data_IF_934362833628
#
_entry.id   IF_934362833628
#
_cell.length_a   1.000
_cell.length_b   1.000
_cell.length_c   1.000
_cell.angle_alpha   90.00
_cell.angle_beta   90.00
_cell.angle_gamma   90.00
#
_symmetry.space_group_name_H-M   'P 1'
#
loop_
_entity.id
_entity.type
_entity.pdbx_description
1 polymer ?
#
# COMPACT_ATOMS: atom_id res chain seq x y z
N UNK A 1 -2.42 -6.07 8.76
CA UNK A 1 -3.51 -6.01 10.19
C UNK A 1 -4.69 -5.75 9.13
N UNK A 2 -6.16 -6.13 10.24
CA UNK A 2 -7.31 -5.68 10.12
C UNK A 2 -7.46 -4.24 10.89
N UNK A 3 -7.47 -3.29 10.68
CA UNK A 3 -7.07 -1.83 11.24
C UNK A 3 -8.64 -1.33 12.65
N UNK A 4 -8.32 -1.72 13.84
CA UNK A 4 -9.38 -1.65 14.19
C UNK A 4 -9.99 -0.21 14.30
N UNK A 5 -11.35 -0.08 14.95
CA UNK A 5 -12.45 0.92 14.42
C UNK A 5 -12.02 2.45 14.89
N UNK A 6 -11.23 2.46 16.02
CA UNK A 6 -10.35 3.54 16.52
C UNK A 6 -9.43 4.58 15.88
N UNK A 7 -9.05 3.50 14.84
CA UNK A 7 -7.78 3.78 14.23
C UNK A 7 -7.72 3.78 12.57
N UNK A 8 -9.21 4.04 12.34
CA UNK A 8 -10.22 3.85 11.08
C UNK A 8 -9.84 5.78 10.66
N UNK A 9 -9.38 6.16 9.25
CA UNK A 9 -9.98 7.53 9.03
C UNK A 9 -11.19 7.79 8.53
N UNK A 10 -11.57 8.74 8.50
CA UNK A 10 -13.02 9.34 8.92
C UNK A 10 -14.08 8.86 7.36
N UNK A 11 -13.27 8.36 6.18
CA UNK A 11 -13.74 8.05 4.87
C UNK A 11 -14.11 6.53 4.95
N UNK A 12 -12.90 5.65 5.95
CA UNK A 12 -12.81 4.61 5.55
C UNK A 12 -13.96 3.63 6.77
N UNK A 13 -14.96 2.59 5.80
CA UNK A 13 -15.76 1.00 6.44
C UNK A 13 -14.79 0.35 7.32
N UNK A 14 -13.87 0.16 6.35
CA UNK A 14 -12.88 -1.12 6.59
C UNK A 14 -11.56 -0.31 6.02
N UNK A 15 -10.39 -1.19 6.64
CA UNK A 15 -9.04 -0.78 6.29
C UNK A 15 -8.22 -1.53 6.44
N UNK A 16 -7.01 -2.04 5.85
CA UNK A 16 -6.26 -3.39 5.81
C UNK A 16 -5.03 -2.77 5.34
N UNK A 17 -3.99 -3.00 6.47
CA UNK A 17 -2.34 -2.09 6.24
C UNK A 17 -1.48 -3.54 5.77
N UNK A 18 -0.32 -3.88 5.61
CA UNK A 18 0.48 -4.37 5.09
C UNK A 18 1.55 -3.92 5.79
N UNK A 19 2.42 -4.17 6.72
CA UNK A 19 3.11 -4.16 7.36
C UNK A 19 4.94 -4.97 6.87
N UNK A 20 5.67 -4.18 6.81
CA UNK A 20 7.05 -4.44 6.50
C UNK A 20 8.62 -4.53 8.20
N UNK A 21 8.66 -5.79 8.59
CA UNK A 21 9.80 -5.60 9.49
C UNK A 21 10.89 -4.83 8.94
N UNK A 22 11.01 -3.70 9.52
CA UNK A 22 12.16 -2.70 9.67
C UNK A 22 13.14 -3.02 10.40
N UNK A 23 14.70 -3.91 10.35
CA UNK A 23 15.50 -4.05 11.60
C UNK A 23 16.01 -3.18 12.15
N UNK A 24 16.62 -1.82 11.78
CA UNK A 24 16.97 -1.13 12.88
C UNK A 24 15.57 -0.60 13.86
N UNK A 25 14.71 -0.17 13.60
CA UNK A 25 13.81 0.09 14.27
C UNK A 25 12.93 -1.22 15.57
N UNK A 26 13.61 -2.63 15.46
CA UNK A 26 12.68 -3.53 15.38
C UNK A 26 11.36 -3.62 15.33
N UNK A 27 10.54 -3.43 14.80
CA UNK A 27 9.15 -3.23 14.96
C UNK A 27 8.83 -3.29 13.51
N UNK A 28 7.10 -3.95 13.21
CA UNK A 28 6.64 -3.71 11.77
C UNK A 28 6.30 -2.19 11.59
N UNK A 29 6.41 -1.63 10.18
CA UNK A 29 5.99 -0.32 9.90
C UNK A 29 5.01 -0.23 8.52
N UNK A 30 4.41 0.24 8.46
CA UNK A 30 3.13 0.26 7.71
C UNK A 30 4.04 0.75 6.15
N UNK A 31 3.48 -0.15 5.02
CA UNK A 31 4.26 -0.56 3.57
C UNK A 31 2.80 0.50 2.92
N UNK A 32 1.74 0.09 2.93
CA UNK A 32 0.87 0.44 2.17
C UNK A 32 -0.53 -0.11 3.00
N UNK A 33 -1.76 1.00 2.61
CA UNK A 33 -2.93 0.72 3.65
C UNK A 33 -3.81 0.61 2.22
N UNK A 34 -5.07 -0.11 2.37
CA UNK A 34 -5.87 -0.47 1.14
C UNK A 34 -6.98 -0.23 2.23
N UNK A 35 -9.05 0.91 1.64
CA UNK A 35 -9.75 1.00 2.34
C UNK A 35 -11.14 0.88 1.39
N UNK A 36 -11.94 0.19 2.50
CA UNK A 36 -13.06 0.82 1.16
C UNK A 36 -14.13 1.51 2.35
N UNK A 37 -14.75 2.69 1.19
CA UNK A 37 -15.23 3.92 1.82
C UNK A 37 -16.49 3.32 1.51
N UNK A 38 -17.02 2.39 0.81
CA UNK A 38 -18.67 2.07 0.98
C UNK A 38 -18.93 3.22 0.06
N UNK A 39 -19.88 3.91 0.24
CA UNK A 39 -20.88 5.56 -0.55
C UNK A 39 -20.38 6.27 0.27
N UNK A 40 -19.33 6.75 1.26
CA UNK A 40 -19.13 7.80 1.91
C UNK A 40 -18.71 8.78 0.99
N UNK A 41 -17.61 8.52 0.30
CA UNK A 41 -17.41 9.65 -0.97
C UNK A 41 -17.56 9.67 -2.26
N UNK A 42 -18.38 8.52 -2.65
CA UNK A 42 -19.66 8.94 -3.87
C UNK A 42 -20.66 10.07 -3.61
N UNK A 43 -21.50 10.08 -2.22
CA UNK A 43 -21.92 11.15 -2.12
C UNK A 43 -21.77 12.08 -1.78
N UNK A 44 -20.66 12.22 -1.31
CA UNK A 44 -20.45 14.02 -1.19
C UNK A 44 -19.96 14.64 -2.19
N UNK A 45 -19.27 13.60 -3.25
CA UNK A 45 -18.94 13.83 -4.83
C UNK A 45 -20.00 13.71 -5.40
N UNK A 46 -21.09 13.47 -5.93
CA UNK A 46 -22.51 13.00 -6.65
C UNK A 46 -21.82 12.12 -7.60
N UNK A 47 -21.05 11.16 -7.26
CA UNK A 47 -20.99 9.90 -8.60
C UNK A 47 -21.69 8.90 -8.14
N UNK A 48 -22.42 8.53 -9.08
CA UNK A 48 -23.29 7.60 -9.18
C UNK A 48 -23.71 6.81 -10.11
N UNK A 49 -23.87 5.81 -10.68
CA UNK A 49 -24.26 4.77 -11.89
C UNK A 49 -25.98 4.55 -11.42
N UNK A 50 -26.11 3.73 -12.72
CA UNK A 50 -27.24 3.29 -12.99
C UNK A 50 -27.13 1.41 -13.82
N UNK A 51 -28.09 1.03 -12.80
CA UNK A 51 -27.71 -0.63 -13.17
C UNK A 51 -28.59 -0.77 -14.49
N UNK A 52 -29.55 -0.49 -14.62
CA UNK A 52 -30.43 -0.96 -15.78
C UNK A 52 -30.61 0.54 -16.72
N UNK A 53 -31.52 0.76 -17.79
CA UNK A 53 -31.34 1.89 -18.30
C UNK A 53 -33.02 2.46 -17.80
N UNK A 54 -33.37 1.86 -17.17
CA UNK A 54 -34.98 2.54 -16.57
C UNK A 54 -35.03 1.93 -15.06
N UNK A 55 -33.91 2.13 -14.59
CA UNK A 55 -33.66 2.42 -12.73
C UNK A 55 -33.27 3.55 -12.73
N UNK A 56 -33.47 4.38 -11.36
CA UNK A 56 -33.31 5.15 -10.66
C UNK A 56 -31.31 5.15 -10.75
N UNK A 57 -30.75 6.18 -10.27
CA UNK A 57 -29.10 5.95 -10.10
C UNK A 57 -28.86 5.98 -8.75
N UNK A 58 -28.05 5.36 -8.28
CA UNK A 58 -27.40 5.20 -6.84
C UNK A 58 -26.08 5.49 -6.83
N UNK A 59 -25.25 5.63 -5.91
CA UNK A 59 -24.02 5.93 -5.72
C UNK A 59 -22.97 5.00 -5.46
N UNK A 60 -21.93 4.92 -6.05
CA UNK A 60 -20.59 4.03 -6.40
C UNK A 60 -20.22 3.58 -5.11
N UNK A 61 -19.97 2.31 -4.83
CA UNK A 61 -18.95 1.99 -3.82
C UNK A 61 -17.82 2.63 -4.06
N UNK A 62 -17.07 2.63 -3.26
CA UNK A 62 -15.29 3.69 -3.41
C UNK A 62 -14.01 2.78 -2.47
N UNK A 63 -13.00 2.17 -3.49
CA UNK A 63 -12.09 1.77 -2.43
C UNK A 63 -11.04 2.55 -3.03
N UNK A 64 -9.58 2.56 -2.11
CA UNK A 64 -8.07 3.10 -2.41
C UNK A 64 -7.62 2.53 -1.76
N UNK A 65 -6.18 2.06 -2.41
CA UNK A 65 -5.20 1.49 -1.92
C UNK A 65 -3.62 2.63 -2.36
N UNK A 66 -2.87 2.65 -1.17
CA UNK A 66 -1.45 2.81 -1.38
C UNK A 66 -0.56 1.93 -2.59
N UNK A 67 0.28 2.62 -3.27
CA UNK A 67 1.45 1.54 -4.00
C UNK A 67 2.13 2.52 -3.80
N UNK A 68 3.64 1.74 -3.98
CA UNK A 68 4.80 2.51 -4.93
C UNK A 68 5.22 3.55 -3.43
N UNK A 69 5.26 4.08 -2.13
CA UNK A 69 5.93 4.47 -1.20
C UNK A 69 7.46 4.39 -0.98
N UNK A 70 8.33 5.53 -0.72
CA UNK A 70 9.35 5.71 -0.29
C UNK A 70 9.69 4.92 0.89
N UNK A 71 8.76 3.89 1.75
CA UNK A 71 9.13 3.41 2.83
C UNK A 71 9.63 1.70 2.25
N UNK A 72 9.07 1.36 1.14
CA UNK A 72 9.42 0.18 0.39
C UNK A 72 10.63 -0.15 0.37
N UNK A 73 11.43 1.41 0.03
CA UNK A 73 12.63 1.44 -0.05
C UNK A 73 13.66 1.23 1.15
N UNK A 74 13.20 1.87 2.22
CA UNK A 74 13.87 1.45 3.31
C UNK A 74 13.57 -0.03 3.85
N UNK A 75 12.39 -1.16 3.96
CA UNK A 75 12.45 -2.46 4.09
C UNK A 75 13.22 -3.31 3.24
N UNK A 76 13.30 -2.65 1.99
CA UNK A 76 14.19 -3.44 0.86
C UNK A 76 15.71 -3.40 1.22
N UNK A 77 15.92 -2.00 1.71
CA UNK A 77 17.40 -1.52 1.84
C UNK A 77 17.86 -2.36 3.30
N UNK A 78 17.39 -2.92 4.58
CA UNK A 78 17.36 -3.11 5.78
C UNK A 78 17.05 -4.62 5.50
N UNK A 79 15.94 -5.15 5.29
CA UNK A 79 15.99 -6.28 4.50
C UNK A 79 17.02 -7.43 4.40
N UNK A 80 17.67 -6.91 3.05
CA UNK A 80 18.67 -7.30 2.12
C UNK A 80 19.95 -6.68 2.41
N UNK A 81 20.01 -5.84 3.13
CA UNK A 81 22.16 -5.45 3.29
C UNK A 81 22.48 -7.09 3.88
N UNK A 82 23.82 -6.61 3.43
CA UNK A 82 25.04 -7.63 3.54
C UNK A 82 26.02 -7.25 4.37
N UNK A 83 26.82 -8.20 4.95
CA UNK A 83 27.76 -8.05 6.11
C UNK A 83 28.79 -6.62 5.87
N UNK A 84 29.09 -6.45 4.52
CA UNK A 84 29.97 -5.73 3.44
C UNK A 84 29.49 -4.59 2.90
N UNK A 85 28.16 -4.31 4.02
CA UNK A 85 27.24 -2.86 3.52
C UNK A 85 26.71 -2.64 2.08
N UNK A 86 26.74 -3.39 1.05
CA UNK A 86 25.99 -4.23 0.07
C UNK A 86 24.70 -4.29 0.17
N UNK A 87 23.73 -4.29 -0.97
CA UNK A 87 22.21 -4.46 -0.77
C UNK A 87 21.71 -5.34 -1.89
N UNK A 88 21.70 -6.56 -1.64
CA UNK A 88 20.81 -7.85 -2.62
C UNK A 88 19.62 -7.34 -3.37
N UNK A 89 19.92 -7.07 -4.15
CA UNK A 89 18.17 -7.15 -5.23
C UNK A 89 17.69 -7.95 -5.48
N UNK A 90 16.30 -7.87 -4.69
CA UNK A 90 15.46 -9.28 -5.09
C UNK A 90 15.29 -9.59 -6.41
N UNK A 91 15.15 -10.68 -6.72
CA UNK A 91 15.10 -11.60 -8.06
C UNK A 91 13.99 -10.72 -9.13
N UNK A 92 13.37 -10.51 -8.06
CA UNK A 92 12.10 -9.84 -9.31
C UNK A 92 12.05 -8.29 -9.44
N UNK A 93 13.47 -7.54 -8.91
CA UNK A 93 13.21 -6.31 -9.46
C UNK A 93 14.51 -6.20 -9.86
N UNK A 94 15.33 -7.47 -10.30
CA UNK A 94 16.67 -7.19 -11.55
C UNK A 94 16.33 -6.83 -12.63
N UNK A 95 15.01 -6.82 -13.50
CA UNK A 95 15.15 -7.02 -14.61
C UNK A 95 14.99 -5.85 -14.70
N UNK A 96 14.22 -4.47 -13.59
CA UNK A 96 13.99 -3.33 -13.96
C UNK A 96 15.86 -2.37 -13.53
N UNK A 97 16.33 -3.39 -12.54
CA UNK A 97 17.67 -2.49 -12.80
C UNK A 97 19.03 -2.87 -13.75
N UNK A 98 18.74 -3.11 -14.82
CA UNK A 98 19.64 -3.72 -15.64
C UNK A 98 20.35 -5.20 -15.36
N UNK A 99 19.55 -5.97 -14.87
CA UNK A 99 20.23 -7.17 -14.40
C UNK A 99 21.04 -7.13 -13.44
N UNK A 100 21.22 -6.16 -12.75
CA UNK A 100 21.94 -6.11 -11.42
C UNK A 100 21.56 -6.90 -10.20
N UNK A 101 22.56 -7.35 -9.68
CA UNK A 101 21.93 -8.55 -8.46
C UNK A 101 22.43 -8.08 -7.31
N UNK A 102 23.19 -7.06 -7.22
CA UNK A 102 23.14 -6.28 -6.05
C UNK A 102 23.54 -4.93 -6.02
N UNK A 103 23.28 -3.65 -5.15
CA UNK A 103 23.86 -2.19 -4.98
C UNK A 103 24.95 -2.19 -4.40
N UNK A 104 26.21 -1.89 -4.79
CA UNK A 104 27.12 -1.56 -4.19
C UNK A 104 27.73 -0.88 -2.71
N UNK A 105 28.01 -1.45 -1.84
CA UNK A 105 28.72 -0.11 -0.82
C UNK A 105 29.23 0.97 -1.57
N UNK A 106 29.24 2.31 -0.83
CA UNK A 106 29.85 3.84 -1.09
C UNK A 106 31.10 3.51 -0.40
#
# INVERSE_FOLDING_TARGET
>A
IDVAAGDLGSSAARKYDVEAWVPTQGAYRELTSTSNCTTFQSRRLNVRFRRDKDAGTEPVATLNGTLATTRWIVAILETHQQADGSVTIPEILRPYMAGASAISAG
#
